data_IF_587884497513
#
_entry.id   IF_587884497513
#
_cell.length_a   1.000
_cell.length_b   1.000
_cell.length_c   1.000
_cell.angle_alpha   90.00
_cell.angle_beta   90.00
_cell.angle_gamma   90.00
#
_symmetry.space_group_name_H-M   'P 1'
#
loop_
_entity.id
_entity.type
_entity.pdbx_description
1 polymer ?
#
# COMPACT_ATOMS: atom_id res chain seq x y z
N UNK A 1 15.75 -11.95 9.48
CA UNK A 1 14.21 -11.90 10.01
C UNK A 1 14.29 -12.51 11.84
N UNK A 2 13.40 -11.43 12.53
CA UNK A 2 12.75 -11.53 13.77
C UNK A 2 11.76 -11.97 14.49
N UNK A 3 11.60 -12.57 15.25
CA UNK A 3 10.73 -12.48 16.29
C UNK A 3 10.12 -11.56 16.68
N UNK A 4 9.70 -10.25 17.16
CA UNK A 4 9.16 -9.77 17.74
C UNK A 4 8.43 -9.28 18.86
N UNK A 5 8.58 -9.83 19.85
CA UNK A 5 7.87 -9.53 20.92
C UNK A 5 7.33 -7.95 21.51
N UNK A 6 6.25 -7.45 21.64
CA UNK A 6 6.01 -6.32 22.09
C UNK A 6 4.91 -6.42 23.24
N UNK A 7 5.20 -6.30 24.23
CA UNK A 7 4.12 -6.17 25.45
C UNK A 7 3.24 -4.36 25.35
N UNK A 8 2.01 -4.95 25.11
CA UNK A 8 1.25 -3.67 25.42
C UNK A 8 -0.05 -3.75 26.12
N UNK A 9 -0.73 -2.52 26.37
CA UNK A 9 -2.18 -2.54 27.08
C UNK A 9 -3.14 -2.75 25.66
N UNK A 10 -3.16 -4.48 25.94
CA UNK A 10 -4.25 -5.06 25.24
C UNK A 10 -4.34 -6.34 25.57
N UNK A 11 -5.68 -6.62 25.96
CA UNK A 11 -6.69 -8.02 26.55
C UNK A 11 -5.90 -9.32 25.39
N UNK A 12 -5.82 -9.00 24.01
CA UNK A 12 -5.54 -10.14 23.38
C UNK A 12 -3.83 -10.13 22.91
N UNK A 13 -3.57 -11.53 23.02
CA UNK A 13 -2.64 -12.05 22.91
C UNK A 13 -2.86 -12.31 20.56
N UNK A 14 -2.19 -11.77 20.07
CA UNK A 14 -1.98 -11.72 19.05
C UNK A 14 -0.40 -11.68 18.11
N UNK A 15 -0.38 -12.24 16.88
CA UNK A 15 0.20 -12.58 15.94
C UNK A 15 0.39 -12.43 14.55
N UNK A 16 1.28 -11.46 13.80
CA UNK A 16 1.02 -11.53 12.49
C UNK A 16 2.67 -11.01 11.91
N UNK A 17 2.55 -11.87 10.46
CA UNK A 17 3.75 -11.25 9.64
C UNK A 17 3.78 -10.05 9.21
N UNK A 18 4.88 -9.11 9.10
CA UNK A 18 5.41 -7.66 9.17
C UNK A 18 5.61 -8.00 7.07
N UNK A 19 5.23 -7.05 6.55
CA UNK A 19 5.64 -7.32 4.99
C UNK A 19 7.17 -7.52 4.43
N UNK A 20 7.87 -7.04 5.41
CA UNK A 20 9.99 -7.52 5.64
C UNK A 20 9.63 -8.88 6.08
N UNK A 21 8.84 -9.42 6.51
CA UNK A 21 8.90 -11.03 6.77
C UNK A 21 8.71 -11.03 8.23
N UNK A 22 8.87 -10.22 9.32
CA UNK A 22 9.31 -10.07 10.52
C UNK A 22 7.76 -11.07 11.33
N UNK A 23 8.11 -11.84 12.21
CA UNK A 23 6.75 -12.09 13.23
C UNK A 23 6.69 -11.37 14.08
N UNK A 24 5.45 -10.58 14.17
CA UNK A 24 5.71 -9.51 15.65
C UNK A 24 3.91 -9.90 16.34
N UNK A 25 4.31 -10.26 17.65
CA UNK A 25 3.74 -10.67 18.36
C UNK A 25 3.38 -9.64 19.66
N UNK A 26 2.47 -9.27 19.60
CA UNK A 26 2.07 -8.64 20.68
C UNK A 26 1.41 -8.91 22.07
N UNK A 27 1.34 -8.79 23.01
CA UNK A 27 1.29 -9.72 24.89
C UNK A 27 0.56 -8.35 25.67
N UNK A 28 -0.15 -9.31 26.18
CA UNK A 28 -0.81 -8.39 27.39
C UNK A 28 0.43 -8.10 28.23
N UNK A 29 0.55 -6.90 28.86
CA UNK A 29 1.70 -6.58 29.42
C UNK A 29 2.24 -7.14 31.37
N UNK A 30 1.03 -7.93 31.73
CA UNK A 30 0.78 -9.14 32.53
C UNK A 30 1.38 -10.36 32.25
N UNK A 31 1.34 -10.42 31.06
CA UNK A 31 1.40 -12.19 30.50
C UNK A 31 2.35 -12.60 30.89
N UNK A 32 3.05 -13.66 31.29
CA UNK A 32 4.05 -14.73 31.49
C UNK A 32 5.28 -14.70 29.75
N UNK A 33 6.24 -14.37 29.97
CA UNK A 33 7.19 -14.88 28.94
C UNK A 33 6.81 -16.18 28.30
N UNK A 34 7.20 -17.31 29.28
CA UNK A 34 7.07 -18.25 28.91
C UNK A 34 5.45 -19.07 28.37
N UNK A 35 4.66 -17.85 28.49
CA UNK A 35 3.23 -17.88 27.56
C UNK A 35 3.16 -17.23 26.61
N UNK A 36 3.54 -16.66 25.51
CA UNK A 36 3.51 -15.86 24.65
C UNK A 36 4.62 -16.73 23.71
N UNK A 37 6.12 -17.63 25.11
CA UNK A 37 7.10 -18.57 23.63
C UNK A 37 5.99 -19.78 23.42
N UNK A 38 5.17 -20.45 24.22
CA UNK A 38 4.13 -21.36 24.23
C UNK A 38 3.08 -21.31 22.76
N UNK A 39 2.72 -20.27 22.87
CA UNK A 39 1.91 -19.66 22.08
C UNK A 39 2.91 -19.38 20.80
N UNK A 40 3.75 -18.95 20.63
CA UNK A 40 4.67 -19.10 19.47
C UNK A 40 4.37 -20.33 18.82
N UNK A 41 5.43 -21.23 19.75
CA UNK A 41 5.28 -22.47 19.16
C UNK A 41 3.95 -23.27 18.46
N UNK A 42 3.23 -23.20 19.39
CA UNK A 42 2.06 -23.83 18.98
C UNK A 42 1.75 -23.17 17.73
N UNK A 43 1.52 -22.06 17.06
CA UNK A 43 1.44 -21.58 16.29
C UNK A 43 2.32 -21.65 14.76
N UNK A 44 3.60 -22.51 15.36
CA UNK A 44 4.39 -22.89 14.13
C UNK A 44 4.33 -23.18 12.79
N UNK A 45 3.40 -24.27 12.45
CA UNK A 45 2.92 -24.40 11.27
C UNK A 45 2.63 -23.28 10.56
N UNK A 46 1.67 -22.04 11.06
CA UNK A 46 1.11 -21.11 11.09
C UNK A 46 2.02 -19.96 10.32
N UNK A 47 2.99 -20.11 11.19
CA UNK A 47 4.01 -18.78 11.42
C UNK A 47 4.56 -19.30 10.05
N UNK A 48 5.12 -20.29 9.43
CA UNK A 48 5.90 -21.04 8.62
C UNK A 48 5.07 -20.69 7.17
N UNK A 49 3.93 -21.07 7.23
CA UNK A 49 2.59 -20.60 6.00
C UNK A 49 2.50 -19.59 5.71
N UNK A 50 2.31 -18.80 6.78
CA UNK A 50 2.16 -16.81 6.41
C UNK A 50 3.52 -16.62 5.84
N UNK A 51 4.65 -16.90 6.16
CA UNK A 51 5.47 -16.40 5.68
C UNK A 51 5.77 -16.39 4.16
N UNK A 52 5.74 -18.03 3.73
CA UNK A 52 5.50 -18.09 2.34
C UNK A 52 4.86 -17.69 1.55
N UNK A 53 3.08 -17.31 2.47
CA UNK A 53 2.22 -16.93 1.70
C UNK A 53 2.40 -15.28 1.84
N UNK A 54 3.23 -14.66 2.58
CA UNK A 54 3.40 -12.92 2.57
C UNK A 54 5.02 -13.26 1.49
N UNK A 55 5.74 -13.57 1.44
CA UNK A 55 7.13 -13.73 0.51
C UNK A 55 6.38 -13.66 -0.92
N UNK A 56 5.38 -14.25 -1.47
CA UNK A 56 5.02 -14.75 -2.67
C UNK A 56 3.99 -13.50 -3.04
N UNK A 57 3.36 -12.72 -1.67
CA UNK A 57 2.39 -11.84 -2.43
C UNK A 57 3.69 -10.32 -2.46
N UNK A 58 4.45 -10.69 -1.42
CA UNK A 58 5.10 -9.47 -1.77
C UNK A 58 6.33 -9.94 -3.60
N UNK A 59 6.65 -10.83 -3.91
CA UNK A 59 6.70 -11.02 -5.30
C UNK A 59 5.92 -10.37 -6.17
N UNK A 60 4.62 -11.40 -6.21
CA UNK A 60 3.75 -10.43 -6.82
C UNK A 60 3.55 -9.16 -7.05
N UNK A 61 3.35 -8.85 -5.86
CA UNK A 61 3.65 -7.21 -5.84
C UNK A 61 4.81 -6.57 -6.32
N UNK A 62 5.50 -6.99 -6.35
CA UNK A 62 7.11 -6.45 -7.24
C UNK A 62 6.92 -6.73 -8.47
N UNK A 63 6.44 -7.84 -8.89
CA UNK A 63 6.15 -8.27 -10.74
C UNK A 63 5.83 -7.38 -11.41
N UNK A 64 4.31 -7.40 -10.70
CA UNK A 64 3.00 -6.06 -10.78
C UNK A 64 3.75 -4.37 -11.68
N UNK A 65 4.57 -3.86 -9.99
CA UNK A 65 4.63 -2.98 -10.05
C UNK A 65 6.32 -2.76 -10.45
N UNK A 66 6.81 -4.01 -11.22
CA UNK A 66 7.80 -3.87 -12.32
C UNK A 66 7.78 -3.69 -13.56
N UNK A 67 6.35 -4.09 -13.92
CA UNK A 67 5.99 -3.76 -15.41
C UNK A 67 6.42 -2.36 -15.65
N UNK A 68 5.91 -1.57 -15.17
CA UNK A 68 6.22 -0.04 -15.15
C UNK A 68 7.43 0.58 -14.73
N UNK A 69 8.89 0.41 -14.78
CA UNK A 69 10.17 0.97 -14.14
C UNK A 69 9.79 2.17 -14.23
N UNK A 70 9.97 3.06 -13.08
CA UNK A 70 9.78 4.43 -13.20
C UNK A 70 11.16 4.55 -11.94
N UNK A 71 12.45 4.04 -12.21
CA UNK A 71 14.01 4.06 -11.82
C UNK A 71 14.36 5.57 -12.68
N UNK A 72 14.47 5.77 -13.59
CA UNK A 72 15.17 6.93 -14.18
C UNK A 72 14.08 8.11 -14.05
N UNK A 73 14.46 9.29 -14.27
CA UNK A 73 13.96 10.63 -14.30
C UNK A 73 13.04 10.77 -15.30
N UNK A 74 13.79 10.24 -16.98
CA UNK A 74 12.93 9.96 -17.96
C UNK A 74 11.83 9.17 -17.86
N UNK A 75 11.92 7.82 -17.32
CA UNK A 75 11.00 7.16 -17.04
C UNK A 75 9.81 7.78 -16.26
N UNK A 76 10.24 8.57 -15.27
CA UNK A 76 9.02 9.58 -14.47
C UNK A 76 7.98 10.19 -15.22
N UNK A 77 9.25 11.17 -15.91
CA UNK A 77 8.45 12.12 -17.10
C UNK A 77 7.22 11.62 -18.42
N UNK A 78 7.62 10.62 -18.93
CA UNK A 78 7.28 9.99 -19.85
C UNK A 78 5.88 9.33 -19.51
N UNK A 79 5.75 8.58 -18.05
CA UNK A 79 4.80 7.84 -17.42
C UNK A 79 3.99 8.89 -16.88
N UNK A 80 4.50 10.49 -16.21
CA UNK A 80 3.84 11.25 -15.94
C UNK A 80 2.82 11.82 -17.20
N UNK A 81 3.64 12.37 -17.77
CA UNK A 81 3.23 13.09 -19.05
C UNK A 81 1.80 11.98 -19.68
N UNK A 82 1.97 10.28 -19.50
CA UNK A 82 1.08 9.63 -20.33
C UNK A 82 0.11 9.35 -19.57
N UNK A 83 0.17 9.42 -18.12
CA UNK A 83 -0.80 9.18 -17.34
C UNK A 83 -1.87 11.02 -17.03
N UNK A 84 -1.45 12.20 -17.87
CA UNK A 84 -1.68 13.64 -17.72
C UNK A 84 -2.46 13.55 -19.06
N UNK A 85 -2.50 12.30 -20.15
CA UNK A 85 -3.01 12.46 -21.00
C UNK A 85 -4.51 11.86 -20.97
N UNK A 86 -4.21 11.03 -20.00
CA UNK A 86 -5.74 10.31 -20.01
C UNK A 86 -6.45 11.35 -18.28
N UNK A 87 -6.00 11.23 -17.84
CA UNK A 87 -6.40 12.10 -16.46
C UNK A 87 -7.37 13.66 -16.58
N UNK A 88 -6.35 14.08 -17.69
CA UNK A 88 -6.80 15.89 -17.65
C UNK A 88 -8.14 15.82 -17.99
N UNK A 89 -8.64 14.70 -19.29
CA UNK A 89 -10.01 15.17 -19.24
C UNK A 89 -10.79 14.58 -18.68
N UNK A 90 -11.16 13.66 -17.68
CA UNK A 90 -11.85 13.26 -16.81
C UNK A 90 -11.69 14.15 -15.68
N UNK A 91 -10.68 14.74 -15.40
CA UNK A 91 -10.77 15.61 -13.99
C UNK A 91 -11.86 16.80 -14.67
N UNK A 92 -11.63 17.56 -15.85
CA UNK A 92 -12.24 18.37 -16.35
C UNK A 92 -13.79 18.00 -16.47
N UNK A 93 -13.62 17.09 -16.64
CA UNK A 93 -15.61 16.64 -16.82
C UNK A 93 -16.00 16.39 -15.23
N UNK A 94 -15.47 15.96 -14.41
CA UNK A 94 -15.91 15.48 -12.68
C UNK A 94 -15.97 16.59 -12.35
N UNK A 95 -14.57 17.50 -12.47
CA UNK A 95 -14.79 18.89 -11.52
C UNK A 95 -15.86 19.96 -12.59
N UNK A 96 -16.35 19.91 -13.59
CA UNK A 96 -17.60 20.73 -14.08
C UNK A 96 -18.74 19.93 -13.74
N UNK A 97 -19.11 18.77 -13.59
CA UNK A 97 -20.01 18.05 -13.31
C UNK A 97 -20.47 18.19 -11.87
N UNK A 98 -19.25 17.91 -11.19
CA UNK A 98 -19.35 18.39 -9.67
C UNK A 98 -19.14 19.97 -9.07
N UNK A 99 -18.79 20.23 -10.14
CA UNK A 99 -18.83 22.14 -9.60
C UNK A 99 -17.40 22.37 -8.38
N UNK A 100 -16.56 21.88 -8.80
CA UNK A 100 -15.43 22.18 -8.04
C UNK A 100 -14.37 21.57 -8.51
N UNK A 101 -13.13 22.52 -8.69
CA UNK A 101 -11.89 23.15 -9.18
C UNK A 101 -10.58 22.68 -7.89
N UNK A 102 -9.96 21.29 -8.74
CA UNK A 102 -8.59 21.27 -7.82
C UNK A 102 -7.51 22.67 -8.33
N UNK A 103 -7.12 22.87 -7.58
CA UNK A 103 -5.64 23.74 -6.94
C UNK A 103 -4.46 23.31 -7.89
N UNK A 104 -3.68 21.81 -7.89
CA UNK A 104 -3.14 21.19 -8.50
C UNK A 104 -3.30 19.67 -8.55
N UNK A 105 -2.84 19.27 -9.47
CA UNK A 105 -2.94 17.42 -9.75
C UNK A 105 -1.64 17.42 -10.03
N UNK A 106 -1.04 16.59 -8.55
CA UNK A 106 0.20 15.92 -8.75
C UNK A 106 0.70 14.94 -9.16
N UNK A 107 1.70 14.13 -9.86
CA UNK A 107 1.64 12.46 -9.98
C UNK A 107 3.04 12.14 -9.59
N UNK A 108 2.71 10.83 -8.63
CA UNK A 108 3.51 10.46 -7.41
C UNK A 108 3.64 8.54 -7.70
N UNK A 109 5.24 8.12 -7.41
CA UNK A 109 5.68 6.97 -7.34
C UNK A 109 5.10 6.09 -5.96
N UNK A 110 3.83 6.16 -5.83
CA UNK A 110 3.16 5.50 -4.82
C UNK A 110 2.50 4.56 -4.97
N UNK A 111 2.70 3.36 -4.17
CA UNK A 111 1.96 1.84 -3.97
C UNK A 111 1.09 1.65 -2.80
N UNK A 112 1.45 2.37 -2.11
CA UNK A 112 -0.13 2.51 -0.94
C UNK A 112 -1.37 3.05 -1.06
N UNK A 113 -1.35 3.83 -1.86
CA UNK A 113 -2.72 4.15 -2.56
C UNK A 113 -2.68 4.87 -3.71
N UNK A 114 -3.60 4.05 -4.81
CA UNK A 114 -3.93 4.58 -5.97
C UNK A 114 -3.78 6.19 -6.11
N UNK A 115 -4.84 6.91 -5.16
CA UNK A 115 -4.37 8.57 -4.88
C UNK A 115 -4.90 8.75 -3.89
N UNK A 116 -5.05 10.19 -3.93
CA UNK A 116 -5.24 11.15 -2.40
C UNK A 116 -5.99 12.55 -2.70
N UNK A 117 -6.83 13.08 -2.17
CA UNK A 117 -7.30 14.30 -2.46
C UNK A 117 -7.59 14.77 -0.71
N UNK A 118 -6.82 16.80 -0.91
CA UNK A 118 -6.80 17.32 0.12
C UNK A 118 -8.00 17.88 -0.17
N UNK A 119 -9.58 18.24 0.84
CA UNK A 119 -10.31 18.73 -0.01
C UNK A 119 -10.64 20.52 0.63
N UNK A 120 -9.27 20.88 1.38
CA UNK A 120 -9.15 21.70 2.46
C UNK A 120 -7.99 22.53 1.10
N UNK A 121 -7.42 22.24 1.28
CA UNK A 121 -6.03 22.75 -0.26
C UNK A 121 -6.96 22.12 -1.52
N UNK A 122 -7.61 21.49 -1.92
CA UNK A 122 -7.80 21.35 -3.45
C UNK A 122 -6.82 20.64 -4.38
N UNK A 123 -6.16 20.41 -3.33
CA UNK A 123 -4.62 19.37 -4.26
C UNK A 123 -4.65 17.69 -4.43
N UNK A 124 -4.78 17.30 -5.40
CA UNK A 124 -4.93 15.82 -5.85
C UNK A 124 -3.18 15.50 -6.15
N UNK A 125 -3.34 14.16 -5.66
CA UNK A 125 -1.98 13.31 -5.97
C UNK A 125 -2.53 11.86 -6.41
N UNK A 126 -2.01 11.51 -7.57
CA UNK A 126 -2.47 10.45 -8.33
C UNK A 126 -0.95 9.66 -8.20
N UNK A 127 -0.91 8.07 -7.98
CA UNK A 127 -0.07 7.43 -8.42
C UNK A 127 0.38 6.94 -9.95
N UNK A 128 1.29 7.26 -10.45
CA UNK A 128 1.87 6.96 -11.86
C UNK A 128 1.79 5.67 -12.08
N UNK A 129 1.39 4.43 -10.92
CA UNK A 129 1.30 3.26 -11.50
C UNK A 129 -0.44 3.12 -11.88
N UNK A 130 -1.16 3.94 -11.96
CA UNK A 130 -2.45 4.18 -12.38
C UNK A 130 -2.58 3.61 -13.66
N UNK A 131 -1.29 3.39 -14.74
CA UNK A 131 -1.42 3.28 -16.15
C UNK A 131 -0.88 1.39 -16.06
N UNK A 132 -0.76 1.18 -14.78
CA UNK A 132 -1.02 -0.42 -14.99
C UNK A 132 -2.54 -0.77 -15.02
N UNK A 133 -3.25 -0.47 -14.69
CA UNK A 133 -4.58 -0.72 -14.78
C UNK A 133 -5.51 -0.03 -15.83
N UNK A 134 -6.63 -0.99 -16.32
CA UNK A 134 -7.15 -0.35 -17.33
C UNK A 134 -8.09 0.77 -17.29
N UNK A 135 -8.57 1.60 -18.31
CA UNK A 135 -9.09 2.63 -18.42
C UNK A 135 -10.02 3.22 -17.14
N UNK A 136 -11.13 2.18 -17.02
CA UNK A 136 -12.12 2.15 -16.10
C UNK A 136 -11.43 2.35 -14.67
N UNK A 137 -10.72 1.67 -13.95
CA UNK A 137 -9.81 1.63 -13.06
C UNK A 137 -9.50 3.29 -13.02
N UNK A 138 -8.70 3.74 -14.08
CA UNK A 138 -8.25 5.22 -13.99
C UNK A 138 -9.28 6.22 -13.32
N UNK A 139 -10.59 6.11 -14.37
CA UNK A 139 -11.75 7.00 -14.26
C UNK A 139 -12.28 6.79 -12.79
N UNK A 140 -12.30 5.65 -12.50
CA UNK A 140 -13.03 5.41 -10.85
C UNK A 140 -12.04 5.88 -9.58
N UNK A 141 -10.75 6.31 -10.31
CA UNK A 141 -9.78 7.07 -9.26
C UNK A 141 -9.47 8.34 -9.47
N UNK A 142 -10.27 8.99 -10.17
CA UNK A 142 -10.53 10.55 -10.59
C UNK A 142 -11.78 11.07 -9.87
#
# INVERSE_FOLDING_TARGET
MAIIITYRRTRRLSMRIAQNGDVRVSAPLGMAKREVEAFIEKNREWMEAARKKVASRQQQRHDFYAQLPLNTPAQRRDATQHLQTIVAPLLQRHASEMGVQPTAVTYRKTISRWGSCNHRTRRISLSIYLLLLPDWCIEHVV
#
